data_IF_564569283939
#
_entry.id   IF_564569283939
#
_cell.length_a   1.000
_cell.length_b   1.000
_cell.length_c   1.000
_cell.angle_alpha   90.00
_cell.angle_beta   90.00
_cell.angle_gamma   90.00
#
_symmetry.space_group_name_H-M   'P 1'
#
loop_
_entity.id
_entity.type
_entity.pdbx_description
1 polymer ?
#
# COMPACT_ATOMS: atom_id res chain seq x y z
N UNK A 1 54.81 -41.99 -20.05
CA UNK A 1 54.52 -40.61 -19.97
C UNK A 1 52.68 -40.54 -19.68
N UNK A 2 52.35 -39.72 -18.52
CA UNK A 2 51.42 -39.54 -18.02
C UNK A 2 50.88 -38.77 -18.47
N UNK A 3 49.81 -38.16 -19.12
CA UNK A 3 48.90 -36.99 -18.79
C UNK A 3 47.41 -37.06 -18.15
N UNK A 4 47.69 -36.47 -16.89
CA UNK A 4 46.59 -36.38 -16.31
C UNK A 4 45.70 -35.19 -16.33
N UNK A 5 44.64 -35.64 -17.05
CA UNK A 5 43.42 -34.56 -17.55
C UNK A 5 42.88 -34.27 -15.58
N UNK A 6 43.44 -33.54 -15.08
CA UNK A 6 42.25 -33.12 -14.17
C UNK A 6 40.82 -32.61 -14.86
N UNK A 7 39.82 -32.92 -14.64
CA UNK A 7 38.91 -32.55 -14.74
C UNK A 7 38.23 -31.83 -13.72
N UNK A 8 38.15 -30.05 -14.07
CA UNK A 8 37.71 -29.43 -13.35
C UNK A 8 36.30 -29.34 -13.69
N UNK A 9 35.58 -29.69 -12.62
CA UNK A 9 34.17 -29.64 -12.50
C UNK A 9 33.85 -28.16 -11.78
N UNK A 10 33.40 -27.56 -12.71
CA UNK A 10 32.95 -25.90 -12.60
C UNK A 10 31.41 -26.51 -11.64
N UNK A 11 31.45 -27.03 -10.18
CA UNK A 11 29.48 -26.79 -9.97
C UNK A 11 29.61 -25.06 -10.06
N UNK A 12 28.38 -25.13 -11.06
CA UNK A 12 28.29 -23.47 -10.75
C UNK A 12 26.98 -23.34 -9.51
N UNK A 13 27.47 -23.24 -8.77
CA UNK A 13 26.23 -22.86 -7.71
C UNK A 13 25.49 -21.88 -8.27
N UNK A 14 24.56 -21.95 -8.36
CA UNK A 14 23.56 -21.26 -8.77
C UNK A 14 22.48 -20.73 -7.47
N UNK A 15 22.90 -19.89 -7.11
CA UNK A 15 22.73 -19.28 -5.90
C UNK A 15 21.11 -18.97 -6.29
N UNK A 16 20.19 -19.55 -6.29
CA UNK A 16 18.83 -18.88 -6.48
C UNK A 16 18.53 -18.35 -5.77
N UNK A 17 19.18 -16.80 -5.55
CA UNK A 17 18.00 -15.57 -4.43
C UNK A 17 16.79 -15.67 -4.42
N UNK A 18 15.92 -17.16 -3.77
CA UNK A 18 15.01 -16.75 -3.47
C UNK A 18 14.46 -15.13 -2.63
N UNK A 19 14.08 -14.58 -4.04
CA UNK A 19 13.77 -13.13 -3.66
C UNK A 19 12.48 -13.53 -2.68
N UNK A 20 12.57 -13.02 -1.08
CA UNK A 20 10.98 -13.70 -0.63
C UNK A 20 10.29 -12.74 -1.22
N UNK A 21 9.23 -13.39 -1.87
CA UNK A 21 8.53 -12.94 -3.08
C UNK A 21 6.96 -13.09 -2.03
N UNK A 22 7.15 -14.14 -1.02
CA UNK A 22 6.06 -14.08 0.02
C UNK A 22 5.44 -13.05 0.94
N UNK A 23 6.28 -12.14 1.21
CA UNK A 23 5.58 -11.17 2.17
C UNK A 23 4.96 -9.68 1.42
N UNK A 24 4.09 -10.36 0.85
CA UNK A 24 3.06 -9.02 0.10
C UNK A 24 2.53 -8.88 1.81
N UNK A 25 3.43 -7.93 2.42
CA UNK A 25 2.60 -6.90 3.26
C UNK A 25 1.58 -5.84 2.39
N UNK A 26 0.88 -5.43 3.37
CA UNK A 26 -0.07 -4.51 2.60
C UNK A 26 0.89 -3.42 2.30
N UNK A 27 0.66 -2.97 1.21
CA UNK A 27 1.50 -1.95 0.17
C UNK A 27 0.17 -1.52 -0.86
N UNK A 28 0.81 -0.38 -0.86
CA UNK A 28 0.00 0.20 -2.43
C UNK A 28 0.96 0.39 -3.71
N UNK A 29 0.91 0.50 -4.39
CA UNK A 29 1.97 0.22 -5.85
C UNK A 29 2.81 1.52 -5.71
N UNK A 30 4.01 1.31 -5.99
CA UNK A 30 4.79 2.19 -5.91
C UNK A 30 5.03 2.94 -6.66
N UNK A 31 5.29 4.40 -6.00
CA UNK A 31 5.48 5.83 -6.65
C UNK A 31 6.26 6.72 -6.99
N UNK A 32 6.75 7.48 -7.62
CA UNK A 32 8.46 8.20 -8.17
C UNK A 32 7.60 9.12 -6.96
N UNK A 33 6.04 9.58 -6.98
CA UNK A 33 6.06 11.33 -6.44
C UNK A 33 5.62 11.14 -4.87
N UNK A 34 4.99 10.00 -4.24
CA UNK A 34 4.38 9.47 -2.89
C UNK A 34 5.38 7.95 -2.39
N UNK A 35 5.65 8.39 -0.94
CA UNK A 35 5.92 7.19 -0.03
C UNK A 35 4.51 6.90 0.64
N UNK A 36 4.25 5.52 0.37
CA UNK A 36 3.31 5.48 1.04
C UNK A 36 2.67 4.48 2.56
N UNK A 37 2.74 5.10 3.09
CA UNK A 37 2.05 4.51 4.69
C UNK A 37 0.84 3.69 4.48
N UNK A 38 0.49 2.51 5.33
CA UNK A 38 -0.60 2.60 5.31
C UNK A 38 -0.49 1.02 6.82
N UNK A 39 -1.38 1.66 8.00
CA UNK A 39 -1.50 1.04 9.10
C UNK A 39 -2.40 -0.19 9.33
N UNK A 40 -2.53 -0.86 9.63
CA UNK A 40 -3.27 -2.39 10.10
C UNK A 40 -4.08 -1.62 10.95
N UNK A 41 -5.48 -1.78 10.91
CA UNK A 41 -6.47 -1.74 12.56
C UNK A 41 -6.72 -3.01 12.88
N UNK A 42 -6.96 -2.83 14.38
CA UNK A 42 -7.46 -3.83 14.88
C UNK A 42 -8.56 -2.82 15.99
N UNK A 43 -10.12 -3.86 15.92
CA UNK A 43 -10.92 -3.52 16.47
C UNK A 43 -11.96 -4.47 17.30
N UNK A 44 -12.66 -3.94 18.23
CA UNK A 44 -13.83 -5.54 18.90
C UNK A 44 -14.87 -5.20 17.45
N UNK A 45 -15.40 -6.80 17.04
CA UNK A 45 -16.57 -6.79 16.02
C UNK A 45 -17.65 -5.43 16.32
N UNK A 46 -17.92 -4.94 15.53
CA UNK A 46 -19.23 -4.47 14.95
C UNK A 46 -18.76 -3.00 15.88
N UNK A 47 -17.66 -2.32 16.33
CA UNK A 47 -17.05 -1.43 16.81
C UNK A 47 -16.61 -0.19 15.81
N UNK A 48 -16.81 0.64 15.46
CA UNK A 48 -16.06 1.79 14.66
C UNK A 48 -14.81 1.40 14.75
N UNK A 49 -13.99 1.87 13.73
CA UNK A 49 -11.96 2.05 13.76
C UNK A 49 -11.90 2.98 12.81
N UNK A 50 -11.31 3.20 12.38
CA UNK A 50 -10.07 4.10 11.62
C UNK A 50 -9.14 3.73 11.27
N UNK A 51 -8.74 3.67 10.04
CA UNK A 51 -7.75 2.99 9.32
C UNK A 51 -6.74 4.50 8.85
N UNK A 52 -5.62 4.46 9.21
CA UNK A 52 -5.23 5.69 8.42
C UNK A 52 -4.28 5.05 7.54
N UNK A 53 -4.30 6.15 6.47
CA UNK A 53 -2.96 5.90 5.43
C UNK A 53 -2.74 7.33 5.09
N UNK A 54 -1.35 7.19 4.86
CA UNK A 54 -0.76 8.84 4.34
C UNK A 54 0.39 8.20 3.68
N UNK A 55 0.17 9.45 2.90
CA UNK A 55 0.98 9.87 1.51
C UNK A 55 1.90 11.01 1.59
N UNK A 56 3.08 10.52 1.72
CA UNK A 56 3.87 11.39 2.15
C UNK A 56 4.58 11.91 0.33
N UNK A 57 5.07 13.17 0.28
CA UNK A 57 5.46 13.76 -0.86
C UNK A 57 6.82 13.57 -0.92
N UNK A 58 7.65 13.21 -2.22
CA UNK A 58 8.67 13.03 -2.32
C UNK A 58 9.52 13.90 -2.89
N UNK A 59 11.24 14.15 -2.25
CA UNK A 59 12.07 15.25 -2.81
C UNK A 59 11.80 15.88 -3.98
N UNK A 60 11.15 17.11 -4.18
CA UNK A 60 11.11 17.55 -5.41
C UNK A 60 9.49 17.26 -5.95
N UNK A 61 8.42 16.68 -5.23
CA UNK A 61 7.05 16.61 -5.22
C UNK A 61 6.90 17.08 -4.52
N UNK A 62 5.15 17.63 -5.24
CA UNK A 62 4.07 18.47 -4.03
C UNK A 62 3.11 17.76 -4.69
N UNK A 63 1.81 17.75 -3.62
CA UNK A 63 1.16 17.75 -3.63
C UNK A 63 -0.06 18.73 -4.44
N UNK A 64 -1.02 18.34 -5.73
CA UNK A 64 -1.91 18.98 -6.35
C UNK A 64 -3.51 18.95 -5.26
N UNK A 65 -3.01 20.42 -5.12
CA UNK A 65 -4.12 20.93 -3.91
C UNK A 65 -5.23 20.73 -4.71
N UNK A 66 -5.21 21.54 -6.10
CA UNK A 66 -6.78 21.78 -7.06
C UNK A 66 -7.35 19.87 -7.23
N UNK A 67 -6.30 19.53 -7.02
CA UNK A 67 -7.18 18.00 -7.86
C UNK A 67 -7.83 17.24 -6.69
N UNK A 68 -9.13 16.79 -6.69
CA UNK A 68 -9.63 15.48 -5.86
C UNK A 68 -9.31 14.81 -5.19
N UNK A 69 -8.22 14.59 -4.10
CA UNK A 69 -7.22 13.76 -4.12
C UNK A 69 -8.22 12.56 -3.20
N UNK A 70 -8.30 11.52 -3.36
CA UNK A 70 -9.09 10.65 -3.16
C UNK A 70 -8.81 8.87 -2.96
N UNK A 71 -9.04 8.69 -1.34
CA UNK A 71 -9.35 7.01 -1.93
C UNK A 71 -10.75 6.20 -2.55
N UNK A 72 -11.08 5.45 -3.68
CA UNK A 72 -11.66 4.85 -4.36
C UNK A 72 -12.16 3.94 -4.33
N UNK A 73 -13.42 3.05 -4.68
CA UNK A 73 -13.58 1.56 -4.56
C UNK A 73 -13.03 0.72 -3.67
N UNK A 74 -13.37 1.07 -1.99
CA UNK A 74 -13.07 0.44 -0.58
C UNK A 74 -13.94 -1.07 -1.16
N UNK A 75 -13.25 -2.07 -0.70
CA UNK A 75 -13.85 -3.56 -0.49
C UNK A 75 -13.43 -3.79 0.48
N UNK A 76 -14.42 -4.66 0.62
CA UNK A 76 -13.52 -5.98 1.58
C UNK A 76 -13.75 -7.47 0.84
N UNK A 77 -12.43 -8.16 1.11
CA UNK A 77 -12.18 -8.94 0.23
C UNK A 77 -12.94 -10.23 0.49
N UNK A 78 -13.35 -10.33 1.67
CA UNK A 78 -13.81 -11.87 2.60
C UNK A 78 -15.54 -11.51 3.49
N UNK A 79 -15.86 -10.20 2.93
CA UNK A 79 -16.67 -9.38 3.49
C UNK A 79 -16.80 -9.50 5.13
N UNK A 80 -15.66 -9.53 5.63
CA UNK A 80 -15.38 -9.39 6.81
C UNK A 80 -15.26 -7.76 7.54
N UNK A 81 -15.62 -6.76 6.34
CA UNK A 81 -15.10 -5.28 6.84
C UNK A 81 -16.49 -4.66 5.93
N UNK A 82 -17.14 -3.83 7.05
CA UNK A 82 -18.16 -2.84 6.85
C UNK A 82 -17.22 -1.30 6.83
N UNK A 83 -17.77 -0.30 5.75
CA UNK A 83 -16.99 1.11 5.57
C UNK A 83 -17.68 1.61 5.66
N UNK A 84 -17.81 2.92 6.34
CA UNK A 84 -18.69 4.30 6.49
C UNK A 84 -19.08 4.68 5.49
N UNK A 85 -17.65 4.91 4.24
CA UNK A 85 -17.81 5.46 2.97
C UNK A 85 -17.17 4.98 1.96
N UNK A 86 -17.28 4.59 0.85
CA UNK A 86 -16.94 4.02 0.30
C UNK A 86 -15.50 5.18 -1.25
N UNK A 87 -15.78 6.16 -0.60
CA UNK A 87 -14.84 7.54 -1.08
C UNK A 87 -14.35 8.14 -0.09
N UNK A 88 -13.23 8.38 0.44
CA UNK A 88 -12.73 9.05 0.86
C UNK A 88 -11.97 10.14 0.58
N UNK A 89 -12.12 11.62 1.07
CA UNK A 89 -11.22 12.60 0.25
C UNK A 89 -10.07 12.43 1.66
N UNK A 90 -8.84 12.70 0.84
CA UNK A 90 -7.75 12.72 1.69
C UNK A 90 -7.17 14.46 1.91
N UNK A 91 -7.10 14.12 3.39
CA UNK A 91 -6.72 15.58 4.04
C UNK A 91 -5.13 16.17 3.28
N UNK A 92 -5.04 17.82 3.44
CA UNK A 92 -3.45 17.88 2.65
C UNK A 92 -3.00 18.26 4.40
N UNK A 93 -1.72 17.60 4.45
CA UNK A 93 -1.22 17.99 5.69
C UNK A 93 0.41 18.19 4.96
N UNK A 94 1.17 18.63 6.42
CA UNK A 94 2.59 19.87 5.75
C UNK A 94 3.17 18.55 4.61
N UNK A 95 4.03 18.23 3.90
CA UNK A 95 4.55 17.54 2.96
C UNK A 95 3.69 16.37 2.05
N UNK A 96 2.20 16.05 2.68
CA UNK A 96 1.19 14.86 1.73
C UNK A 96 0.00 15.08 2.22
N UNK A 97 -0.72 13.85 2.61
CA UNK A 97 -2.18 13.83 2.19
C UNK A 97 -2.28 12.53 3.15
N UNK A 98 -3.27 12.96 4.28
CA UNK A 98 -4.04 12.18 5.16
C UNK A 98 -5.11 11.33 4.60
N UNK A 99 -5.37 10.04 5.08
CA UNK A 99 -6.69 9.24 4.77
C UNK A 99 -7.42 8.61 5.97
N UNK A 100 -8.80 9.08 6.48
CA UNK A 100 -8.58 8.45 7.70
C UNK A 100 -10.04 7.83 7.28
N UNK A 101 -9.99 6.25 7.01
CA UNK A 101 -11.04 5.44 6.26
C UNK A 101 -11.36 4.86 7.62
N UNK A 102 -12.86 4.95 8.15
CA UNK A 102 -13.90 4.32 8.83
C UNK A 102 -14.21 3.15 8.00
N UNK A 103 -14.12 2.16 9.18
CA UNK A 103 -14.71 0.58 8.79
C UNK A 103 -15.15 -0.08 9.88
N UNK A 104 -15.61 -1.14 10.12
CA UNK A 104 -16.08 -1.93 11.36
C UNK A 104 -15.96 -3.15 10.70
N UNK A 105 -15.15 -4.23 12.14
CA UNK A 105 -14.71 -5.91 11.41
C UNK A 105 -16.55 -6.28 12.04
N UNK A 106 -16.49 -7.26 10.67
CA UNK A 106 -18.55 -7.46 11.10
C UNK A 106 -18.11 -9.18 11.41
N UNK A 107 -16.87 -9.68 11.45
CA UNK A 107 -16.74 -11.04 11.93
C UNK A 107 -15.17 -11.31 12.65
N UNK A 108 -14.65 -11.91 13.78
CA UNK A 108 -13.60 -11.77 14.38
C UNK A 108 -12.63 -12.42 12.96
N UNK A 109 -11.35 -12.11 13.32
CA UNK A 109 -10.21 -12.43 12.65
C UNK A 109 -9.39 -11.17 11.96
N UNK A 110 -8.58 -11.51 10.95
CA UNK A 110 -8.02 -10.78 9.97
C UNK A 110 -8.69 -10.65 8.70
N UNK A 111 -9.00 -9.63 8.45
CA UNK A 111 -9.82 -9.60 7.24
C UNK A 111 -9.08 -8.09 6.31
N UNK A 112 -8.59 -8.98 4.74
CA UNK A 112 -8.06 -8.08 3.93
C UNK A 112 -8.93 -7.06 3.06
N UNK A 113 -8.49 -5.95 3.15
CA UNK A 113 -9.51 -4.71 2.31
C UNK A 113 -8.24 -4.08 0.89
N UNK A 114 -9.16 -3.48 0.17
CA UNK A 114 -8.75 -3.43 -1.13
C UNK A 114 -9.22 -1.83 -1.60
N UNK A 115 -8.30 -0.85 -1.93
CA UNK A 115 -8.92 0.30 -2.77
C UNK A 115 -7.80 1.02 -3.43
N UNK A 116 -8.09 2.35 -4.22
CA UNK A 116 -7.03 3.30 -4.79
C UNK A 116 -7.12 4.35 -4.29
N UNK A 117 -6.14 4.98 -4.19
CA UNK A 117 -5.89 6.19 -4.15
C UNK A 117 -5.59 6.76 -5.34
N UNK A 118 -6.40 8.10 -5.56
CA UNK A 118 -6.54 8.59 -7.23
C UNK A 118 -5.84 9.93 -6.15
N UNK A 119 -4.75 10.52 -6.99
CA UNK A 119 -3.76 11.49 -6.45
C UNK A 119 -3.21 12.34 -7.55
N UNK A 120 -3.21 13.70 -7.17
CA UNK A 120 -2.20 14.42 -8.03
C UNK A 120 -1.08 15.00 -7.39
N UNK A 121 -0.23 15.47 -8.40
CA UNK A 121 0.81 15.83 -8.08
C UNK A 121 1.67 16.66 -8.98
N UNK A 122 2.56 17.48 -7.87
CA UNK A 122 3.25 18.43 -8.76
C UNK A 122 5.36 18.45 -9.12
N UNK A 123 5.84 18.48 -10.08
CA UNK A 123 7.05 17.82 -9.85
C UNK A 123 7.71 18.88 -10.60
N UNK A 124 8.98 19.98 -9.60
CA UNK A 124 9.52 20.81 -10.15
C UNK A 124 8.18 22.41 -10.38
N UNK A 125 8.83 23.41 -11.42
CA UNK A 125 7.66 24.07 -11.37
C UNK A 125 6.18 24.21 -11.87
N UNK A 126 6.48 23.22 -13.17
CA UNK A 126 5.15 23.28 -13.90
C UNK A 126 4.42 22.08 -14.34
N UNK A 127 5.24 20.94 -13.88
CA UNK A 127 4.89 19.46 -14.33
C UNK A 127 4.14 18.91 -13.36
N UNK A 128 2.83 18.28 -13.44
CA UNK A 128 1.76 17.72 -12.80
C UNK A 128 1.37 16.64 -13.38
N UNK A 129 0.98 15.78 -12.66
CA UNK A 129 0.28 14.72 -13.31
C UNK A 129 -0.45 14.04 -12.14
N UNK A 130 -1.55 12.69 -12.55
CA UNK A 130 -2.15 12.02 -11.51
C UNK A 130 -1.87 10.68 -11.30
N UNK A 131 -1.88 10.11 -10.64
CA UNK A 131 -2.01 8.27 -10.67
C UNK A 131 -2.61 7.68 -9.82
N UNK A 132 -3.09 6.66 -10.06
CA UNK A 132 -3.35 5.64 -9.36
C UNK A 132 -2.66 4.46 -8.15
N UNK A 133 -2.58 4.56 -7.16
CA UNK A 133 -1.94 3.88 -6.20
C UNK A 133 -2.87 2.77 -5.71
N UNK A 134 -2.55 1.39 -5.15
CA UNK A 134 -3.19 0.50 -4.82
C UNK A 134 -3.00 0.72 -3.15
N UNK A 135 -4.38 0.50 -2.68
CA UNK A 135 -4.22 0.52 -0.83
C UNK A 135 -4.82 -1.42 -0.78
N UNK A 136 -3.45 -1.69 -0.42
CA UNK A 136 -4.05 -2.63 0.74
C UNK A 136 -3.89 -3.21 1.70
N UNK A 137 -4.52 -3.47 2.58
CA UNK A 137 -4.45 -3.04 4.57
C UNK A 137 -5.24 -4.20 5.06
N UNK A 138 -5.26 -4.21 6.15
CA UNK A 138 -5.92 -5.35 6.93
C UNK A 138 -6.73 -4.73 8.09
N UNK A 139 -8.29 -5.24 8.40
CA UNK A 139 -8.72 -5.05 9.96
C UNK A 139 -9.37 -6.10 10.59
N UNK A 140 -8.44 -6.12 11.18
CA UNK A 140 -8.80 -6.93 12.31
C UNK A 140 -9.90 -7.17 13.64
N UNK A 141 -10.74 -7.89 13.18
CA UNK A 141 -11.97 -8.22 14.53
C UNK A 141 -11.25 -9.17 15.62
N UNK A 142 -11.45 -8.38 16.82
CA UNK A 142 -11.72 -8.78 17.87
C UNK A 142 -12.67 -9.23 18.83
N UNK A 143 -12.73 -10.34 19.54
CA UNK A 143 -13.71 -10.75 20.68
C UNK A 143 -14.57 -9.59 21.25
#
# INVERSE_FOLDING_TARGET
>A
MLIHFSGFALVATLAIAAAARGLEQARADESPAYDVEVTDVSAKVGEPAVLHATLRARDGYRVLQGYNNRVIELSSLDDGVAFDRRVVRGTIQEGGLDFAIGVRATKPGKHPINGYFRVGYIHGSDEFAMVSLRLIANVNGTE
#
